data_IF_954181145827
#
_entry.id   IF_954181145827
#
_cell.length_a   1.000
_cell.length_b   1.000
_cell.length_c   1.000
_cell.angle_alpha   90.00
_cell.angle_beta   90.00
_cell.angle_gamma   90.00
#
_symmetry.space_group_name_H-M   'P 1'
#
loop_
_entity.id
_entity.type
_entity.pdbx_description
1 polymer ?
#
# COMPACT_ATOMS: atom_id res chain seq x y z
N UNK A 1 -4.30 1.14 -5.07
CA UNK A 1 -4.19 2.63 -5.61
C UNK A 1 -5.07 3.19 -6.91
N UNK A 2 -4.99 4.88 -7.14
CA UNK A 2 -5.46 4.99 -8.22
C UNK A 2 -7.04 5.51 -7.66
N UNK A 3 -7.60 5.18 -6.66
CA UNK A 3 -8.89 5.83 -5.65
C UNK A 3 -9.10 7.26 -5.49
N UNK A 4 -7.97 7.63 -5.77
CA UNK A 4 -8.12 9.11 -4.98
C UNK A 4 -8.28 9.26 -3.41
N UNK A 5 -7.20 8.35 -2.53
CA UNK A 5 -7.68 7.79 -1.15
C UNK A 5 -6.80 9.51 -0.25
N UNK A 6 -5.49 9.71 -0.92
CA UNK A 6 -4.69 11.14 -0.23
C UNK A 6 -5.31 12.53 -0.78
N UNK A 7 -6.16 12.31 -1.93
CA UNK A 7 -7.09 13.33 -2.20
C UNK A 7 -8.43 13.69 -1.02
N UNK A 8 -9.19 12.48 -0.80
CA UNK A 8 -10.27 12.26 -0.23
C UNK A 8 -9.41 12.86 1.20
N UNK A 9 -8.35 11.92 1.90
CA UNK A 9 -8.07 12.42 2.98
C UNK A 9 -7.50 13.99 3.34
N UNK A 10 -7.18 14.05 1.90
CA UNK A 10 -6.47 16.31 1.98
C UNK A 10 -7.92 16.77 2.55
N UNK A 11 -8.48 16.48 1.48
CA UNK A 11 -10.18 17.10 1.57
C UNK A 11 -10.73 17.39 3.18
N UNK A 12 -10.66 16.25 3.59
CA UNK A 12 -10.88 16.08 4.71
C UNK A 12 -10.36 16.89 6.22
N UNK A 13 -9.12 16.31 6.29
CA UNK A 13 -8.53 17.49 6.73
C UNK A 13 -8.10 19.36 6.83
N UNK A 14 -8.64 19.31 5.12
CA UNK A 14 -8.70 20.72 5.10
C UNK A 14 -9.73 21.46 5.53
N UNK A 15 -11.09 20.50 5.51
CA UNK A 15 -12.57 21.17 6.26
C UNK A 15 -12.15 21.25 7.61
N UNK A 16 -11.67 20.09 8.55
CA UNK A 16 -11.62 20.72 9.92
C UNK A 16 -10.23 21.48 9.90
N UNK A 17 -9.15 21.85 9.13
CA UNK A 17 -8.45 22.96 9.03
C UNK A 17 -9.58 24.48 9.27
N UNK A 18 -10.38 24.64 8.32
CA UNK A 18 -11.54 25.42 7.92
C UNK A 18 -12.35 25.56 8.89
N UNK A 19 -12.53 24.56 9.32
CA UNK A 19 -13.51 24.60 10.54
C UNK A 19 -12.85 25.12 12.32
N UNK A 20 -11.28 25.59 12.15
CA UNK A 20 -10.71 25.94 12.96
C UNK A 20 -10.34 24.79 14.13
N UNK A 21 -9.88 23.83 13.73
CA UNK A 21 -9.41 22.61 14.31
C UNK A 21 -7.88 22.31 14.01
N UNK A 22 -7.09 21.89 14.89
CA UNK A 22 -5.86 21.92 15.35
C UNK A 22 -5.77 21.01 14.19
N UNK A 23 -4.98 20.46 13.26
CA UNK A 23 -4.85 19.13 12.21
C UNK A 23 -3.40 18.85 12.56
N UNK A 24 -2.97 17.81 12.12
CA UNK A 24 -1.59 17.16 11.94
C UNK A 24 -1.89 16.02 10.84
N UNK A 25 -0.92 15.76 9.70
CA UNK A 25 -0.75 14.95 8.57
C UNK A 25 0.76 14.29 8.63
N UNK A 26 0.42 12.73 8.83
CA UNK A 26 1.40 11.82 9.00
C UNK A 26 1.76 11.13 7.43
N UNK A 27 2.83 10.62 7.32
CA UNK A 27 3.07 9.47 5.76
C UNK A 27 4.28 8.59 6.62
N UNK A 28 4.13 7.95 5.97
CA UNK A 28 5.51 6.76 5.96
C UNK A 28 6.51 7.46 4.96
N UNK A 29 7.66 7.47 5.52
CA UNK A 29 8.95 7.78 4.72
C UNK A 29 9.66 7.21 3.54
N UNK A 30 9.22 5.95 3.66
CA UNK A 30 9.21 4.88 2.64
C UNK A 30 8.28 5.45 1.79
N UNK A 31 7.31 6.35 1.82
CA UNK A 31 6.69 6.69 0.29
C UNK A 31 7.60 7.69 -0.20
N UNK A 32 8.51 7.63 -0.85
CA UNK A 32 9.30 8.63 -1.62
C UNK A 32 8.72 9.34 -3.32
N UNK A 33 7.50 9.10 -3.43
CA UNK A 33 7.02 9.51 -4.35
C UNK A 33 6.96 10.53 -5.01
N UNK A 34 6.70 11.75 -4.04
CA UNK A 34 6.40 13.00 -3.89
C UNK A 34 7.28 13.56 -2.95
N UNK A 35 8.12 12.98 -2.77
CA UNK A 35 8.87 13.39 -1.35
C UNK A 35 8.63 13.72 0.04
N UNK A 36 9.41 13.86 1.57
CA UNK A 36 9.28 13.53 2.63
C UNK A 36 8.70 14.96 3.17
N UNK A 37 8.77 15.89 2.70
CA UNK A 37 8.37 17.14 3.32
C UNK A 37 6.63 17.58 2.78
N UNK A 38 5.97 16.88 2.18
CA UNK A 38 4.87 16.94 1.86
C UNK A 38 3.88 15.81 1.33
N UNK A 39 2.23 15.94 1.46
CA UNK A 39 1.35 15.15 1.29
C UNK A 39 1.11 15.83 -0.28
N UNK A 40 1.55 15.22 -1.46
CA UNK A 40 0.78 15.45 -2.04
C UNK A 40 0.00 14.39 -3.20
N UNK A 41 -1.19 15.64 -3.47
CA UNK A 41 -2.37 13.87 -3.94
C UNK A 41 -1.98 13.92 -5.70
N UNK A 42 -2.75 12.78 -5.96
CA UNK A 42 -2.55 12.83 -7.48
C UNK A 42 -3.73 14.25 -8.02
N UNK A 43 -4.02 14.82 -7.51
CA UNK A 43 -4.80 16.42 -8.26
C UNK A 43 -4.07 17.16 -7.78
N UNK A 44 -2.52 17.40 -7.20
CA UNK A 44 -1.35 18.27 -7.29
C UNK A 44 -1.92 19.51 -6.07
N UNK A 45 -2.94 19.13 -5.30
CA UNK A 45 -2.41 20.16 -3.57
C UNK A 45 -1.77 19.22 -2.87
N UNK A 46 -1.41 20.23 -2.29
CA UNK A 46 0.32 20.01 -1.21
C UNK A 46 -0.45 20.42 0.28
N UNK A 47 -0.01 19.59 1.13
CA UNK A 47 0.11 20.25 2.41
C UNK A 47 1.11 19.71 3.19
N UNK A 48 1.71 20.52 3.89
CA UNK A 48 2.59 19.88 5.09
C UNK A 48 2.40 18.96 5.83
N UNK A 49 3.53 18.24 5.82
CA UNK A 49 3.09 16.81 6.65
C UNK A 49 4.78 16.41 7.62
N UNK A 50 4.81 15.70 8.51
CA UNK A 50 5.37 14.99 9.03
C UNK A 50 5.80 13.86 8.42
N UNK A 51 6.80 13.08 7.78
CA UNK A 51 7.65 12.04 7.13
C UNK A 51 8.15 11.46 8.35
N UNK A 52 7.92 9.80 8.71
CA UNK A 52 8.15 9.11 9.79
C UNK A 52 8.23 7.61 9.54
N UNK A 53 9.14 7.04 9.66
CA UNK A 53 9.36 5.55 10.06
C UNK A 53 7.69 4.75 10.64
N UNK A 54 7.60 5.35 12.12
CA UNK A 54 6.65 4.74 12.63
C UNK A 54 5.97 5.60 13.12
N UNK A 55 4.46 5.40 13.97
CA UNK A 55 3.66 6.70 14.44
C UNK A 55 4.36 7.12 15.89
N UNK A 56 4.71 6.09 16.34
CA UNK A 56 5.61 6.10 17.62
C UNK A 56 6.60 7.32 17.55
N UNK A 57 7.28 7.20 16.30
CA UNK A 57 8.31 8.35 16.34
C UNK A 57 7.39 9.66 15.91
N UNK A 58 6.63 9.97 15.43
CA UNK A 58 5.68 10.97 15.13
C UNK A 58 5.25 11.76 17.09
N UNK A 59 4.87 10.32 17.63
CA UNK A 59 4.70 11.06 19.18
C UNK A 59 5.73 11.66 19.54
N UNK A 60 6.58 11.18 20.02
CA UNK A 60 8.19 10.99 20.16
C UNK A 60 8.82 12.06 20.41
N UNK A 61 8.94 12.43 18.71
CA UNK A 61 9.81 13.35 17.95
C UNK A 61 9.12 14.54 17.46
N UNK A 62 8.14 14.59 17.75
CA UNK A 62 6.81 15.90 17.11
C UNK A 62 6.42 16.03 18.47
N UNK A 63 6.13 16.11 19.91
CA UNK A 63 5.41 15.98 20.92
C UNK A 63 4.26 17.21 21.07
N UNK A 64 4.93 18.54 20.69
CA UNK A 64 3.83 19.80 20.60
C UNK A 64 3.29 19.65 19.46
N UNK A 65 3.40 19.12 18.19
CA UNK A 65 2.45 18.87 17.05
C UNK A 65 1.52 17.49 17.46
N UNK A 66 1.86 16.73 18.25
CA UNK A 66 1.16 15.53 18.58
C UNK A 66 0.26 16.11 19.74
N UNK A 67 0.42 17.01 20.66
CA UNK A 67 -0.02 17.69 21.59
C UNK A 67 -1.20 18.39 21.31
N UNK A 68 -0.75 19.15 20.54
CA UNK A 68 -1.49 20.00 20.14
C UNK A 68 -2.72 19.89 18.56
N UNK A 69 -2.61 18.88 18.05
CA UNK A 69 -3.52 18.06 17.23
C UNK A 69 -4.67 17.65 17.39
N UNK A 70 -5.84 18.01 17.51
CA UNK A 70 -7.04 17.56 17.70
C UNK A 70 -7.24 16.10 16.39
N UNK A 71 -7.07 17.11 15.28
CA UNK A 71 -7.42 15.69 14.46
C UNK A 71 -5.46 14.93 13.49
N UNK A 72 -6.00 14.13 13.61
CA UNK A 72 -4.55 13.26 12.94
C UNK A 72 -4.94 12.64 11.76
N UNK A 73 -4.43 13.17 10.30
CA UNK A 73 -4.66 12.60 9.41
C UNK A 73 -3.12 11.70 9.14
N UNK A 74 -3.63 10.54 8.50
CA UNK A 74 -2.43 9.62 8.59
C UNK A 74 -2.32 8.94 6.66
N UNK A 75 -1.43 9.06 5.98
CA UNK A 75 -1.86 8.46 4.63
C UNK A 75 -0.55 7.67 3.91
N UNK A 76 -0.86 6.66 3.36
CA UNK A 76 -0.29 4.94 3.41
C UNK A 76 -0.53 4.12 4.08
N UNK A 77 -1.43 4.18 5.49
CA UNK A 77 -1.22 3.52 6.37
C UNK A 77 -0.61 1.85 6.58
N UNK A 78 -0.83 1.72 5.23
CA UNK A 78 -0.21 0.37 4.99
C UNK A 78 0.95 0.04 5.59
N UNK A 79 1.75 1.62 5.26
CA UNK A 79 3.43 1.08 6.04
C UNK A 79 3.71 0.97 7.27
N UNK A 80 2.69 1.57 8.31
CA UNK A 80 3.23 1.30 10.03
C UNK A 80 2.65 0.01 10.04
N UNK A 81 3.49 -0.66 10.83
CA UNK A 81 3.45 -1.57 11.68
C UNK A 81 2.56 -1.43 12.90
N UNK A 82 2.89 -0.37 13.74
CA UNK A 82 2.07 0.02 14.99
C UNK A 82 1.06 1.32 14.63
N UNK A 83 0.22 0.73 13.52
CA UNK A 83 -0.72 1.57 12.78
C UNK A 83 -2.04 1.36 14.24
N UNK A 84 -2.20 0.17 14.33
CA UNK A 84 -3.10 -0.33 15.73
C UNK A 84 -2.94 0.08 16.67
N UNK A 85 -2.16 0.01 17.11
CA UNK A 85 -1.92 0.26 18.66
C UNK A 85 -1.29 1.91 18.94
N UNK A 86 -1.19 2.50 18.20
CA UNK A 86 -1.28 3.85 17.91
C UNK A 86 -2.79 4.29 17.49
N UNK A 87 -3.53 4.14 16.61
CA UNK A 87 -4.96 4.43 16.78
C UNK A 87 -5.38 4.30 18.02
N UNK A 88 -5.54 3.39 18.15
CA UNK A 88 -5.95 2.75 19.86
C UNK A 88 -5.85 3.68 21.01
N UNK A 89 -4.47 3.91 21.15
CA UNK A 89 -3.71 4.88 21.85
C UNK A 89 -4.17 6.66 22.03
N UNK A 90 -4.67 7.03 20.56
CA UNK A 90 -4.95 8.29 20.35
C UNK A 90 -6.04 8.66 20.47
N UNK A 91 -6.93 8.22 19.51
CA UNK A 91 -8.28 7.71 19.80
C UNK A 91 -8.75 7.36 20.96
N UNK A 92 -9.04 6.51 21.62
CA UNK A 92 -9.47 6.02 22.79
C UNK A 92 -9.20 6.87 24.05
N UNK A 93 -7.59 6.98 24.88
CA UNK A 93 -7.08 7.71 25.77
C UNK A 93 -6.42 9.02 25.29
N UNK A 94 -6.23 9.57 24.34
CA UNK A 94 -5.60 11.01 24.19
C UNK A 94 -6.90 11.94 23.50
N UNK A 95 -7.95 11.54 23.37
CA UNK A 95 -9.05 12.08 22.33
C UNK A 95 -9.05 12.79 20.98
N UNK A 96 -8.37 12.04 20.42
CA UNK A 96 -8.10 12.56 19.03
C UNK A 96 -8.64 11.69 18.12
N UNK A 97 -9.19 13.08 16.96
CA UNK A 97 -9.90 12.29 16.08
C UNK A 97 -9.02 11.71 14.79
N UNK A 98 -8.85 10.40 14.13
CA UNK A 98 -8.06 9.80 13.64
C UNK A 98 -8.75 9.77 11.89
N UNK A 99 -8.20 10.17 10.70
CA UNK A 99 -8.36 9.84 9.23
C UNK A 99 -7.36 9.18 9.11
N UNK A 100 -7.81 8.12 8.56
CA UNK A 100 -7.12 7.18 8.20
C UNK A 100 -6.81 6.46 6.43
N UNK A 101 -6.21 6.46 5.93
CA UNK A 101 -5.91 6.83 4.40
C UNK A 101 -4.69 5.14 4.15
N UNK A 102 -4.93 4.10 3.40
CA UNK A 102 -4.19 3.04 3.43
C UNK A 102 -4.79 2.22 2.03
N UNK A 103 -4.10 1.35 1.41
CA UNK A 103 -4.63 0.57 0.75
C UNK A 103 -4.78 -0.96 1.57
N UNK A 104 -5.99 -1.64 1.11
CA UNK A 104 -6.86 -2.80 1.73
C UNK A 104 -5.96 -3.77 1.94
N UNK A 105 -5.72 -3.81 0.09
CA UNK A 105 -5.08 -5.17 0.30
C UNK A 105 -3.65 -4.18 -1.09
N UNK A 106 -2.51 -5.88 -1.08
CA UNK A 106 -1.69 -5.40 -1.63
C UNK A 106 -2.35 -6.52 -3.45
N UNK A 107 -0.73 -6.16 -4.53
CA UNK A 107 -0.90 -5.92 -5.78
C UNK A 107 -1.55 -7.87 -6.12
N UNK A 108 -1.24 -8.53 -5.00
CA UNK A 108 -1.91 -9.99 -4.84
C UNK A 108 -3.15 -10.37 -4.32
N UNK A 109 -4.21 -8.98 -4.08
CA UNK A 109 -5.33 -8.80 -3.12
C UNK A 109 -5.33 -9.52 -1.79
N UNK A 110 -4.05 -9.73 -0.73
CA UNK A 110 -3.56 -10.52 0.02
C UNK A 110 -3.70 -9.34 1.02
N UNK A 111 -3.91 -8.83 2.43
CA UNK A 111 -3.93 -8.41 3.15
C UNK A 111 -2.44 -7.24 3.28
N UNK A 112 -2.57 -5.77 3.23
CA UNK A 112 -1.53 -4.98 3.48
C UNK A 112 -1.56 -4.23 4.69
N UNK A 113 -0.81 -4.82 5.50
CA UNK A 113 -0.71 -3.63 6.49
C UNK A 113 -1.61 -4.42 7.61
N UNK A 114 -1.91 -3.33 8.77
CA UNK A 114 -2.79 -3.14 9.92
C UNK A 114 -3.88 -2.47 9.46
N UNK A 115 -3.92 -1.67 8.70
CA UNK A 115 -5.18 -0.65 7.88
C UNK A 115 -6.40 -1.48 7.74
N UNK A 116 -6.52 -2.98 7.94
CA UNK A 116 -7.48 -3.53 7.51
C UNK A 116 -8.26 -4.24 9.38
N UNK A 117 -7.32 -3.68 10.27
CA UNK A 117 -7.32 -4.33 11.84
C UNK A 117 -7.95 -3.10 12.26
N UNK A 118 -8.24 -2.02 11.97
CA UNK A 118 -8.82 -0.80 12.02
C UNK A 118 -10.55 -0.81 11.85
N UNK A 119 -10.90 -1.50 11.01
CA UNK A 119 -12.13 -1.62 10.46
C UNK A 119 -13.10 -2.46 11.88
N UNK A 120 -12.90 -3.16 12.76
CA UNK A 120 -13.87 -3.04 14.04
C UNK A 120 -14.06 -2.14 15.25
N UNK A 121 -12.57 -1.36 15.36
CA UNK A 121 -12.58 -0.19 15.44
C UNK A 121 -13.06 1.36 15.23
N UNK A 122 -13.26 1.59 14.06
CA UNK A 122 -13.39 2.80 13.09
C UNK A 122 -15.16 3.15 13.56
N UNK A 123 -15.54 4.39 13.43
CA UNK A 123 -16.43 4.67 13.39
C UNK A 123 -17.26 4.93 12.43
N UNK A 124 -16.32 5.08 11.28
CA UNK A 124 -16.43 5.08 9.60
C UNK A 124 -15.32 4.22 8.97
N UNK A 125 -15.95 3.56 7.63
CA UNK A 125 -14.79 2.91 6.72
C UNK A 125 -15.65 3.03 5.17
N UNK A 126 -14.83 3.54 4.40
CA UNK A 126 -14.99 3.85 2.90
C UNK A 126 -14.28 2.84 2.24
N UNK A 127 -14.59 2.37 1.47
CA UNK A 127 -13.31 1.84 0.07
C UNK A 127 -13.74 2.37 -0.84
N UNK A 128 -12.68 3.64 -1.18
CA UNK A 128 -12.86 3.79 -2.52
C UNK A 128 -12.37 2.96 -4.27
N UNK A 129 -13.08 3.22 -4.83
CA UNK A 129 -13.02 2.70 -6.45
C UNK A 129 -12.14 3.84 -7.61
N UNK A 130 -12.07 3.24 -7.98
CA UNK A 130 -10.82 4.24 -9.37
C UNK A 130 -11.58 3.51 -10.69
N UNK A 131 -10.93 3.81 -11.81
CA UNK A 131 -11.60 3.52 -12.96
C UNK A 131 -10.56 2.64 -13.48
N UNK A 132 -11.35 1.10 -13.86
CA UNK A 132 -10.62 0.12 -14.39
C UNK A 132 -9.73 0.68 -15.62
N UNK A 133 -8.67 0.49 -16.07
CA UNK A 133 -7.65 1.37 -17.02
C UNK A 133 -8.42 0.51 -18.71
N UNK A 134 -8.43 -0.71 -18.42
CA UNK A 134 -9.29 -1.56 -19.67
C UNK A 134 -10.55 -1.56 -19.86
N UNK A 135 -11.37 -1.13 -19.36
CA UNK A 135 -13.01 -1.34 -19.58
C UNK A 135 -13.36 0.12 -18.91
N UNK A 136 -12.75 1.40 -18.44
CA UNK A 136 -13.66 2.41 -17.85
C UNK A 136 -14.41 1.79 -16.58
N UNK A 137 -14.95 0.50 -16.40
CA UNK A 137 -15.61 0.07 -15.05
C UNK A 137 -15.35 0.69 -13.86
N UNK A 138 -15.90 0.53 -12.73
CA UNK A 138 -15.01 1.04 -11.47
C UNK A 138 -14.50 -0.12 -10.83
N UNK A 139 -13.11 -0.22 -10.65
CA UNK A 139 -12.17 -0.72 -10.21
C UNK A 139 -11.79 -0.68 -9.18
N UNK A 140 -11.80 -1.92 -8.04
CA UNK A 140 -11.22 -2.15 -6.82
C UNK A 140 -10.25 -3.03 -6.27
N UNK A 141 -9.29 -3.20 -7.78
CA UNK A 141 -7.75 -3.69 -7.33
C UNK A 141 -6.88 -3.32 -8.23
N UNK A 142 -5.62 -3.43 -7.09
CA UNK A 142 -4.29 -2.91 -7.87
C UNK A 142 -4.06 -4.01 -8.79
N UNK A 143 -3.12 -4.24 -10.02
CA UNK A 143 -2.67 -4.84 -10.72
C UNK A 143 -1.44 -4.56 -11.02
N UNK A 144 -0.31 -5.09 -10.73
CA UNK A 144 0.80 -5.00 -11.00
C UNK A 144 1.39 -5.71 -12.11
N UNK A 145 1.85 -4.83 -13.22
CA UNK A 145 2.31 -4.74 -14.23
C UNK A 145 3.45 -5.81 -14.96
N UNK A 146 4.52 -6.14 -13.61
CA UNK A 146 6.01 -6.34 -13.86
C UNK A 146 5.75 -8.05 -13.00
N UNK A 147 6.78 -8.46 -12.97
CA UNK A 147 7.28 -9.87 -12.51
C UNK A 147 7.76 -9.83 -11.40
N UNK A 148 8.00 -8.29 -10.66
CA UNK A 148 8.17 -8.61 -9.17
C UNK A 148 7.71 -9.25 -8.37
N UNK A 149 8.41 -10.16 -7.06
CA UNK A 149 7.17 -10.55 -5.99
C UNK A 149 7.39 -10.02 -5.10
N UNK A 150 8.25 -9.17 -5.06
CA UNK A 150 8.21 -8.17 -3.70
C UNK A 150 6.89 -7.49 -2.98
N UNK A 151 6.97 -7.60 -1.79
CA UNK A 151 5.08 -7.40 -1.75
C UNK A 151 5.06 -5.95 -1.63
N UNK A 152 6.18 -5.04 -1.38
CA UNK A 152 6.42 -3.71 -1.18
C UNK A 152 7.11 -3.32 -2.58
N UNK A 153 6.97 -2.63 -3.73
CA UNK A 153 7.78 -1.56 -4.52
C UNK A 153 6.92 -0.57 -4.38
N UNK A 154 8.14 0.26 -4.54
CA UNK A 154 7.28 1.65 -4.96
C UNK A 154 6.88 1.93 -6.42
N UNK A 155 5.82 2.45 -6.24
CA UNK A 155 5.81 2.69 -8.04
C UNK A 155 4.76 3.26 -8.18
N UNK A 156 4.27 3.91 -9.41
CA UNK A 156 2.78 4.60 -9.99
C UNK A 156 2.68 3.71 -10.81
N UNK A 157 2.30 4.55 -12.10
CA UNK A 157 1.50 3.71 -13.07
C UNK A 157 1.79 2.73 -14.23
N UNK A 158 3.60 3.22 -14.35
CA UNK A 158 4.70 2.40 -14.59
C UNK A 158 4.44 1.22 -14.00
N UNK A 159 4.49 0.61 -13.02
CA UNK A 159 4.01 -0.66 -12.03
C UNK A 159 3.07 -0.96 -11.92
N UNK A 160 1.91 -0.20 -11.33
CA UNK A 160 0.65 -0.71 -11.30
C UNK A 160 -0.79 -0.01 -12.37
N UNK A 161 -1.61 -0.94 -12.20
CA UNK A 161 -2.47 -0.43 -12.97
C UNK A 161 -4.12 -0.59 -11.87
N UNK A 162 -4.94 0.59 -12.12
CA UNK A 162 -6.47 0.13 -11.17
C UNK A 162 -7.34 -1.09 -12.21
N UNK A 163 -7.48 -2.01 -11.65
CA UNK A 163 -9.06 -3.21 -12.69
C UNK A 163 -9.91 -3.28 -11.72
N UNK A 164 -10.87 -3.89 -12.60
CA UNK A 164 -12.16 -4.15 -12.42
C UNK A 164 -12.09 -5.93 -11.51
N UNK A 165 -13.36 -6.37 -11.24
CA UNK A 165 -12.77 -8.18 -10.97
C UNK A 165 -12.19 -8.79 -11.64
N UNK A 166 -13.16 -8.53 -12.59
CA UNK A 166 -12.98 -9.93 -14.16
C UNK A 166 -11.09 -9.60 -14.81
N UNK A 167 -10.83 -8.24 -15.12
CA UNK A 167 -9.75 -8.22 -15.76
C UNK A 167 -8.56 -8.42 -14.93
N UNK A 168 -8.95 -7.80 -13.22
CA UNK A 168 -7.99 -8.44 -12.73
C UNK A 168 -7.43 -10.68 -12.84
N UNK A 169 -8.46 -10.94 -12.29
CA UNK A 169 -8.56 -12.59 -12.40
C UNK A 169 -8.30 -13.02 -13.94
N UNK A 170 -8.47 -12.29 -15.24
CA UNK A 170 -8.16 -12.76 -16.69
C UNK A 170 -6.93 -12.45 -16.91
N UNK A 171 -6.20 -11.45 -16.08
CA UNK A 171 -4.65 -10.57 -16.42
C UNK A 171 -3.71 -11.75 -15.65
N UNK A 172 -4.31 -12.04 -13.95
CA UNK A 172 -3.33 -13.38 -13.46
C UNK A 172 -3.54 -14.52 -14.15
N UNK A 173 -4.67 -14.89 -14.62
CA UNK A 173 -3.87 -16.30 -15.43
C UNK A 173 -3.76 -15.92 -16.71
N UNK A 174 -3.11 -15.15 -17.48
CA UNK A 174 -2.52 -14.38 -18.50
C UNK A 174 -0.61 -14.27 -18.31
N UNK A 175 -0.92 -13.93 -16.91
CA UNK A 175 0.61 -13.78 -16.23
C UNK A 175 1.66 -14.72 -16.44
N UNK A 176 0.76 -15.99 -15.29
CA UNK A 176 0.70 -17.45 -15.19
C UNK A 176 0.97 -18.34 -16.42
N UNK A 177 -0.05 -18.36 -17.22
CA UNK A 177 0.23 -19.20 -18.39
C UNK A 177 1.68 -18.23 -19.22
N UNK A 178 2.06 -17.19 -18.76
CA UNK A 178 3.11 -16.36 -20.14
C UNK A 178 4.50 -17.31 -19.60
N UNK A 179 4.16 -17.31 -17.51
CA UNK A 179 5.75 -17.53 -16.86
C UNK A 179 5.72 -19.08 -17.61
N UNK A 180 4.76 -20.25 -17.31
CA UNK A 180 4.85 -21.48 -17.95
C UNK A 180 5.48 -21.39 -19.06
N UNK A 181 5.26 -20.95 -20.45
CA UNK A 181 5.69 -20.93 -21.32
C UNK A 181 7.48 -20.04 -21.20
N UNK A 182 7.68 -19.41 -20.57
CA UNK A 182 8.90 -18.76 -19.77
C UNK A 182 9.87 -20.10 -19.25
N UNK A 183 9.09 -20.74 -18.28
CA UNK A 183 10.11 -21.32 -17.72
C UNK A 183 10.04 -22.83 -18.70
N UNK A 184 9.13 -23.03 -19.11
CA UNK A 184 9.53 -24.61 -20.68
C UNK A 184 10.67 -24.19 -21.55
N UNK A 185 10.47 -22.79 -22.14
CA UNK A 185 11.73 -22.66 -22.90
C UNK A 185 13.06 -21.77 -22.34
N UNK A 186 13.10 -22.51 -20.88
CA UNK A 186 14.64 -22.29 -20.03
C UNK A 186 14.92 -23.86 -20.06
N UNK A 187 14.49 -25.09 -20.12
CA UNK A 187 14.45 -26.08 -20.10
C UNK A 187 15.81 -26.55 -21.01
N UNK A 188 16.79 -27.01 -20.53
CA UNK A 188 18.11 -27.34 -20.80
C UNK A 188 17.52 -28.61 -21.90
N UNK A 189 17.88 -28.84 -22.94
CA UNK A 189 17.88 -29.43 -23.73
C UNK A 189 18.97 -30.52 -22.90
N UNK A 190 18.37 -31.97 -23.39
CA UNK A 190 18.75 -33.05 -22.50
C UNK A 190 19.71 -33.36 -23.70
N UNK A 191 20.97 -33.00 -23.84
CA UNK A 191 21.85 -33.88 -24.69
C UNK A 191 22.04 -35.34 -24.65
N UNK A 192 21.37 -36.04 -25.75
CA UNK A 192 21.55 -37.46 -25.64
C UNK A 192 22.86 -38.29 -25.74
N UNK A 193 23.60 -37.93 -25.16
CA UNK A 193 25.08 -38.50 -25.56
C UNK A 193 26.21 -38.30 -24.36
N UNK A 194 26.02 -39.10 -23.36
CA UNK A 194 26.75 -39.79 -22.44
C UNK A 194 26.17 -40.80 -21.65
N UNK A 195 26.09 -41.81 -22.33
CA UNK A 195 26.21 -43.23 -21.52
C UNK A 195 27.86 -43.67 -21.47
N UNK A 196 28.30 -43.36 -20.07
CA UNK A 196 29.54 -44.69 -19.61
C UNK A 196 28.92 -45.05 -18.49
N UNK A 197 29.53 -46.39 -17.79
CA UNK A 197 29.21 -46.92 -16.75
C UNK A 197 30.12 -46.87 -16.45
N UNK A 198 30.29 -46.18 -14.62
CA UNK A 198 30.95 -46.63 -13.59
C UNK A 198 30.40 -46.37 -12.41
N UNK A 199 30.40 -48.02 -11.75
CA UNK A 199 30.56 -48.45 -10.66
C UNK A 199 30.49 -47.73 -9.29
N UNK A 200 29.65 -49.42 -8.68
CA UNK A 200 29.89 -49.27 -7.05
C UNK A 200 30.88 -48.85 -6.29
N UNK A 201 30.51 -48.17 -5.06
CA UNK A 201 31.27 -48.01 -4.12
C UNK A 201 30.35 -48.03 -2.92
N UNK A 202 30.50 -48.78 -1.81
CA UNK A 202 29.49 -48.29 -0.71
C UNK A 202 30.11 -48.61 0.98
N UNK A 203 30.60 -47.85 1.55
CA UNK A 203 31.03 -47.90 2.73
C UNK A 203 30.44 -46.79 3.64
N UNK A 204 29.98 -46.57 4.84
CA UNK A 204 29.78 -47.57 5.89
C UNK A 204 29.46 -46.28 7.08
#
# INVERSE_FOLDING_TARGET
MFAGKTTVLLQRIQAEADAGRRVALVKSDKDTRYGLGCIVSHSGKKMHCAAVASLSDFKSHKPELYAQAEIIGIDEAQFFDDLLSFCQSAADWDGKTLIVAGLDGDFLRQRFGSALDLVPLADSVTKLSSRCEICGRAAAFTFRKTDDRRKEVIGGADIYMPVCRKHYVNGQFAMEAARSVVLESHSPQRDPCSSSPERKLAIG
#
